data_IF_593193018211
#
_entry.id   IF_593193018211
#
_cell.length_a   1.000
_cell.length_b   1.000
_cell.length_c   1.000
_cell.angle_alpha   90.00
_cell.angle_beta   90.00
_cell.angle_gamma   90.00
#
_symmetry.space_group_name_H-M   'P 1'
#
loop_
_entity.id
_entity.type
_entity.pdbx_description
1 polymer ?
#
# COMPACT_ATOMS: atom_id res chain seq x y z
N UNK A 1 29.63 -32.38 9.82
CA UNK A 1 28.46 -32.32 9.25
C UNK A 1 27.73 -30.86 10.20
N UNK A 2 27.95 -29.75 9.57
CA UNK A 2 27.34 -28.77 10.50
C UNK A 2 25.66 -29.23 10.32
N UNK A 3 25.04 -28.86 11.12
CA UNK A 3 23.56 -29.78 11.54
C UNK A 3 22.76 -28.39 11.16
N UNK A 4 22.27 -28.17 9.39
CA UNK A 4 21.48 -27.11 8.92
C UNK A 4 19.78 -26.88 9.71
N UNK A 5 19.80 -28.02 10.27
CA UNK A 5 18.07 -28.18 10.76
C UNK A 5 17.88 -27.00 12.01
N UNK A 6 18.97 -26.39 12.06
CA UNK A 6 18.57 -25.19 13.73
C UNK A 6 18.83 -23.68 13.41
N UNK A 7 18.97 -23.35 12.29
CA UNK A 7 19.72 -21.76 11.74
C UNK A 7 17.93 -21.44 11.70
N UNK A 8 17.38 -20.66 12.49
CA UNK A 8 16.32 -19.82 12.54
C UNK A 8 16.60 -18.59 12.55
N UNK A 9 15.88 -17.81 11.48
CA UNK A 9 16.09 -16.22 11.33
C UNK A 9 14.20 -15.36 11.50
N UNK A 10 14.12 -14.67 12.45
CA UNK A 10 13.27 -14.33 12.66
C UNK A 10 12.43 -12.95 11.85
N UNK A 11 11.70 -12.63 11.65
CA UNK A 11 10.47 -12.11 10.49
C UNK A 11 9.56 -11.19 11.79
N UNK A 12 9.81 -10.26 12.36
CA UNK A 12 9.09 -9.90 13.56
C UNK A 12 8.31 -8.45 13.16
N UNK A 13 6.71 -8.65 12.78
CA UNK A 13 6.11 -7.51 12.63
C UNK A 13 6.14 -6.63 14.57
N UNK A 14 6.01 -4.95 14.07
CA UNK A 14 5.92 -4.45 14.70
C UNK A 14 4.63 -3.18 15.06
N UNK A 15 4.42 -2.96 15.95
CA UNK A 15 3.26 -1.63 15.96
C UNK A 15 3.45 -0.81 15.10
N UNK A 16 2.22 -0.41 14.45
CA UNK A 16 2.36 0.88 13.39
C UNK A 16 1.81 1.95 14.09
N UNK A 17 1.30 2.27 15.54
CA UNK A 17 0.93 3.54 16.35
C UNK A 17 0.74 2.52 17.76
N UNK A 18 -0.14 1.63 17.62
CA UNK A 18 -0.51 1.35 19.22
C UNK A 18 -0.13 0.28 19.40
N UNK A 19 0.96 0.11 20.96
CA UNK A 19 1.78 -1.02 21.25
C UNK A 19 1.00 -2.19 21.91
N UNK A 20 -0.41 -2.01 22.19
CA UNK A 20 -1.23 -3.17 22.24
C UNK A 20 -1.26 -4.24 20.93
N UNK A 21 -0.90 -3.92 19.76
CA UNK A 21 -0.72 -4.31 18.61
C UNK A 21 0.25 -5.38 18.48
N UNK A 22 1.22 -5.37 19.02
CA UNK A 22 2.35 -5.88 19.15
C UNK A 22 1.63 -7.63 19.82
N UNK A 23 1.90 -8.68 19.05
CA UNK A 23 1.42 -9.74 19.17
C UNK A 23 2.11 -10.42 20.46
N UNK A 24 1.40 -11.17 20.97
CA UNK A 24 1.85 -12.09 22.23
C UNK A 24 3.81 -12.95 22.19
N UNK A 25 2.99 -13.36 20.50
CA UNK A 25 4.51 -14.10 20.07
C UNK A 25 5.61 -13.65 19.42
N UNK A 26 5.51 -12.28 19.17
CA UNK A 26 6.50 -11.66 18.55
C UNK A 26 7.21 -10.88 20.02
N UNK A 27 6.19 -10.57 21.36
CA UNK A 27 7.01 -10.18 22.37
C UNK A 27 7.93 -11.52 23.00
N UNK A 28 7.01 -12.73 22.90
CA UNK A 28 7.99 -13.53 23.27
C UNK A 28 9.28 -13.70 22.55
N UNK A 29 9.49 -14.09 21.34
CA UNK A 29 10.09 -14.14 20.20
C UNK A 29 11.22 -13.30 20.77
N UNK A 30 11.05 -11.87 20.46
CA UNK A 30 12.45 -10.67 20.65
C UNK A 30 12.59 -10.99 22.32
N UNK A 31 12.25 -11.42 23.23
CA UNK A 31 13.10 -12.00 24.27
C UNK A 31 13.42 -12.95 24.18
N UNK A 32 13.34 -14.30 23.17
CA UNK A 32 14.33 -15.46 23.36
C UNK A 32 15.56 -15.15 22.17
N UNK A 33 15.42 -13.48 21.23
CA UNK A 33 16.69 -13.78 20.54
C UNK A 33 17.86 -13.36 21.45
N UNK A 34 18.76 -13.53 20.69
CA UNK A 34 20.23 -13.39 21.04
C UNK A 34 20.73 -12.05 20.33
N UNK A 35 20.29 -11.46 18.94
CA UNK A 35 20.76 -10.17 18.42
C UNK A 35 19.44 -10.20 17.61
N UNK A 36 18.85 -8.69 18.30
CA UNK A 36 17.61 -8.07 17.21
C UNK A 36 18.19 -7.40 15.81
N UNK A 37 18.16 -7.76 14.52
CA UNK A 37 18.46 -6.54 13.49
C UNK A 37 17.69 -5.80 13.48
N UNK A 38 18.01 -4.79 13.48
CA UNK A 38 17.00 -2.94 12.93
C UNK A 38 17.48 -2.35 12.18
N UNK A 39 16.61 -1.52 11.81
CA UNK A 39 16.69 -0.31 11.02
C UNK A 39 17.33 0.71 11.96
N UNK A 40 16.44 1.55 12.58
CA UNK A 40 16.84 2.15 13.32
C UNK A 40 16.76 2.11 15.28
N UNK A 41 18.41 2.02 15.40
CA UNK A 41 18.73 1.86 16.78
C UNK A 41 17.87 2.36 18.28
N UNK A 42 17.51 3.71 17.77
CA UNK A 42 16.83 4.34 18.56
C UNK A 42 14.96 4.40 18.69
N UNK A 43 14.71 4.19 17.65
CA UNK A 43 13.19 3.51 17.68
C UNK A 43 13.32 2.12 18.15
N UNK A 44 13.98 1.30 18.11
CA UNK A 44 14.22 0.14 18.80
C UNK A 44 14.17 -0.24 20.24
N UNK A 45 15.49 0.95 20.31
CA UNK A 45 15.07 1.18 21.68
C UNK A 45 14.18 1.28 22.51
N UNK A 46 13.36 2.63 22.31
CA UNK A 46 12.38 3.00 22.74
C UNK A 46 11.01 2.11 22.74
N UNK A 47 10.79 0.69 21.55
CA UNK A 47 10.09 -0.44 21.85
C UNK A 47 10.49 -1.11 22.82
N UNK A 48 11.77 -1.47 22.64
CA UNK A 48 12.26 -2.50 23.68
C UNK A 48 11.99 -1.87 25.26
N UNK A 49 12.16 -0.87 25.63
CA UNK A 49 11.36 -0.24 26.56
C UNK A 49 10.44 -0.26 27.22
N UNK A 50 9.14 0.15 26.30
CA UNK A 50 7.68 0.18 26.53
C UNK A 50 7.43 -1.39 26.41
N UNK A 51 7.84 -2.32 25.75
CA UNK A 51 7.64 -3.65 26.31
C UNK A 51 8.52 -4.47 27.23
N UNK A 52 9.31 -3.92 28.41
CA UNK A 52 10.05 -4.50 29.50
C UNK A 52 11.23 -5.33 28.89
N UNK A 53 11.72 -5.10 27.73
CA UNK A 53 13.09 -6.04 26.86
C UNK A 53 13.80 -5.60 27.52
N UNK A 54 14.96 -6.07 28.50
CA UNK A 54 16.31 -5.07 28.84
C UNK A 54 17.03 -6.01 28.16
N UNK A 55 18.64 -5.39 27.90
CA UNK A 55 20.06 -6.07 27.77
C UNK A 55 19.67 -6.62 26.28
N UNK A 56 18.78 -6.48 25.22
CA UNK A 56 19.02 -7.08 24.09
C UNK A 56 20.23 -6.35 23.24
N UNK A 57 21.02 -7.49 22.47
CA UNK A 57 21.84 -7.09 21.51
C UNK A 57 21.44 -6.32 20.44
N UNK A 58 21.62 -5.29 19.90
CA UNK A 58 21.12 -4.45 18.45
C UNK A 58 22.19 -4.59 17.32
N UNK A 59 21.48 -5.22 16.37
CA UNK A 59 22.50 -4.90 15.07
C UNK A 59 22.06 -4.19 14.01
N UNK A 60 22.25 -3.16 13.07
CA UNK A 60 21.93 -1.95 12.43
C UNK A 60 22.33 -2.79 10.98
N UNK A 61 20.83 -3.00 10.14
CA UNK A 61 20.82 -3.30 9.12
C UNK A 61 20.14 -2.67 8.54
N UNK A 62 20.16 -1.86 6.52
CA UNK A 62 19.62 -1.26 5.44
C UNK A 62 20.21 -2.15 4.51
N UNK A 63 19.44 -1.91 3.41
CA UNK A 63 19.85 -2.70 1.97
C UNK A 63 21.15 -2.07 1.30
N UNK A 64 21.25 -0.90 2.16
CA UNK A 64 22.39 -0.08 1.60
C UNK A 64 23.82 -0.71 2.37
N UNK A 65 23.47 -1.96 2.95
CA UNK A 65 24.59 -2.46 4.14
C UNK A 65 25.54 -3.29 3.20
N UNK A 66 26.36 -3.69 3.72
CA UNK A 66 27.58 -4.51 2.49
C UNK A 66 27.28 -5.72 2.28
N UNK A 67 27.91 -6.68 1.45
CA UNK A 67 28.03 -8.14 1.23
C UNK A 67 28.62 -8.16 2.73
N UNK A 68 29.14 -7.80 3.24
CA UNK A 68 29.87 -8.58 4.63
C UNK A 68 29.45 -8.34 5.82
N UNK A 69 28.18 -7.32 5.32
CA UNK A 69 27.58 -7.19 6.97
C UNK A 69 26.11 -8.28 7.18
N UNK A 70 26.02 -8.75 5.59
CA UNK A 70 25.64 -10.02 5.05
C UNK A 70 25.77 -11.11 5.66
N UNK A 71 26.98 -11.31 5.52
CA UNK A 71 27.92 -12.68 5.51
C UNK A 71 28.24 -12.54 7.35
N UNK A 72 28.37 -11.29 8.15
CA UNK A 72 28.42 -11.54 9.27
C UNK A 72 27.05 -12.32 10.25
N UNK A 73 26.06 -11.50 9.75
CA UNK A 73 24.80 -12.16 10.35
C UNK A 73 24.70 -13.96 9.60
N UNK A 74 25.25 -13.97 9.05
CA UNK A 74 25.10 -15.61 8.64
C UNK A 74 25.96 -16.46 9.47
N UNK A 75 27.00 -15.76 9.83
CA UNK A 75 27.99 -16.30 10.18
C UNK A 75 27.59 -16.61 12.08
N UNK A 76 26.81 -14.96 12.75
CA UNK A 76 26.23 -15.29 14.05
C UNK A 76 25.25 -16.69 13.94
N UNK A 77 24.76 -16.90 12.82
CA UNK A 77 23.55 -17.94 12.87
C UNK A 77 24.39 -19.10 12.71
N UNK A 78 25.01 -19.31 12.51
CA UNK A 78 25.92 -20.20 12.05
C UNK A 78 26.59 -20.94 13.20
N UNK A 79 26.64 -19.97 13.90
CA UNK A 79 27.41 -19.80 15.40
C UNK A 79 26.32 -20.35 16.31
N UNK A 80 24.98 -20.35 16.01
CA UNK A 80 23.84 -21.47 16.68
C UNK A 80 23.39 -20.20 17.80
N UNK A 81 23.20 -18.82 17.06
CA UNK A 81 22.57 -17.64 17.78
C UNK A 81 21.61 -17.79 16.83
N UNK A 82 20.41 -16.97 17.68
CA UNK A 82 19.33 -16.77 17.28
C UNK A 82 18.87 -15.13 16.90
N UNK A 83 18.58 -15.33 15.82
CA UNK A 83 18.13 -13.91 15.30
C UNK A 83 16.85 -13.02 14.72
N UNK A 84 16.68 -11.98 14.81
CA UNK A 84 15.46 -11.48 13.97
C UNK A 84 15.44 -9.98 13.90
N UNK A 85 14.55 -9.81 12.78
CA UNK A 85 14.47 -9.00 12.43
C UNK A 85 13.21 -8.01 12.78
N UNK A 86 12.94 -6.69 12.64
CA UNK A 86 12.51 -5.12 13.13
C UNK A 86 12.63 -4.88 12.32
N UNK A 87 11.72 -4.39 11.61
CA UNK A 87 11.06 -2.58 11.07
C UNK A 87 11.18 -1.45 11.80
N UNK A 88 11.49 -0.43 11.65
CA UNK A 88 10.81 0.75 13.05
C UNK A 88 9.09 0.87 12.56
N UNK A 89 8.09 0.45 12.06
CA UNK A 89 7.00 0.03 12.65
C UNK A 89 6.48 -0.56 11.29
N UNK A 90 5.80 -1.86 11.66
CA UNK A 90 4.54 -2.72 11.08
C UNK A 90 5.54 -4.21 10.14
N UNK A 91 5.03 -4.29 9.44
CA UNK A 91 5.68 -5.89 9.03
C UNK A 91 7.21 -5.48 8.11
N UNK A 92 7.87 -5.86 8.70
CA UNK A 92 9.46 -5.77 7.54
C UNK A 92 9.10 -6.23 6.15
N UNK A 93 10.31 -5.64 5.35
CA UNK A 93 9.80 -5.48 3.99
C UNK A 93 9.35 -5.14 3.13
N UNK A 94 7.99 -4.26 3.87
CA UNK A 94 6.90 -4.06 2.94
C UNK A 94 7.26 -2.55 3.21
N UNK A 95 7.95 -1.86 1.79
CA UNK A 95 8.33 -0.80 2.18
C UNK A 95 9.55 -0.30 2.85
N UNK A 96 10.16 -1.26 3.41
CA UNK A 96 11.56 -1.35 4.42
C UNK A 96 12.70 -2.05 3.95
N UNK A 97 13.93 -1.69 4.31
CA UNK A 97 14.71 -2.86 4.13
C UNK A 97 14.73 -4.25 4.85
N UNK A 98 15.77 -5.03 4.13
CA UNK A 98 15.99 -6.18 4.56
C UNK A 98 15.69 -7.05 3.52
N UNK A 99 15.10 -7.70 2.14
CA UNK A 99 14.97 -8.08 0.74
C UNK A 99 15.93 -8.76 0.47
N UNK A 100 17.54 -8.26 0.58
CA UNK A 100 18.80 -8.59 -0.05
C UNK A 100 18.86 -9.44 1.21
N UNK A 101 18.72 -9.26 2.33
CA UNK A 101 19.18 -9.84 3.80
C UNK A 101 18.57 -11.32 3.67
N UNK A 102 17.60 -11.18 3.37
CA UNK A 102 16.25 -12.76 3.63
C UNK A 102 16.63 -13.38 2.23
N UNK A 103 17.11 -12.84 1.37
CA UNK A 103 17.37 -13.37 0.22
C UNK A 103 18.58 -14.31 0.15
N UNK A 104 19.42 -13.18 0.36
CA UNK A 104 20.97 -13.91 0.87
C UNK A 104 21.04 -14.79 1.90
N UNK A 105 19.66 -14.96 3.28
CA UNK A 105 20.12 -16.05 4.18
C UNK A 105 19.62 -17.34 3.40
N UNK A 106 18.34 -17.19 2.93
CA UNK A 106 17.48 -18.26 2.41
C UNK A 106 18.35 -19.03 0.75
N UNK A 107 19.20 -18.57 0.17
CA UNK A 107 20.37 -18.87 -0.36
C UNK A 107 21.69 -20.09 0.35
N UNK A 108 21.63 -19.48 1.85
CA UNK A 108 22.32 -20.30 2.75
C UNK A 108 21.82 -20.80 3.49
N UNK A 109 20.43 -21.56 3.21
CA UNK A 109 19.75 -22.60 3.85
C UNK A 109 19.52 -21.85 4.88
N UNK A 110 19.55 -21.12 5.71
CA UNK A 110 18.51 -20.50 6.86
C UNK A 110 16.90 -20.44 6.82
N UNK A 111 16.32 -21.47 7.27
CA UNK A 111 14.93 -21.17 8.16
C UNK A 111 14.97 -20.25 7.76
N UNK A 112 13.84 -19.24 7.49
CA UNK A 112 13.04 -17.66 7.85
C UNK A 112 11.97 -17.89 7.87
N UNK A 113 11.88 -17.89 9.40
CA UNK A 113 10.34 -17.92 9.94
C UNK A 113 9.67 -16.55 10.33
N UNK A 114 8.42 -16.34 9.41
CA UNK A 114 7.79 -14.87 9.44
C UNK A 114 6.43 -15.06 10.87
N UNK A 115 6.86 -14.13 11.44
CA UNK A 115 5.34 -14.12 12.39
C UNK A 115 4.15 -13.31 11.99
N UNK A 116 3.20 -13.49 11.86
CA UNK A 116 1.63 -12.94 11.54
C UNK A 116 2.02 -11.75 12.54
N UNK A 117 1.19 -10.59 11.94
CA UNK A 117 1.63 -9.59 13.11
C UNK A 117 0.85 -7.59 11.82
N UNK A 118 1.29 -6.55 12.66
CA UNK A 118 0.58 -5.60 12.46
C UNK A 118 0.88 -5.06 10.79
N UNK A 119 0.11 -4.95 10.37
CA UNK A 119 0.35 -4.21 8.58
C UNK A 119 -0.31 -2.88 8.46
N UNK A 120 -0.08 -1.92 8.05
CA UNK A 120 -0.90 -0.69 7.65
C UNK A 120 -1.63 -1.05 6.68
N UNK A 121 -0.99 -1.79 5.25
CA UNK A 121 -1.72 -2.13 4.19
C UNK A 121 -2.96 -2.89 4.39
N UNK A 122 -3.33 -4.05 4.93
CA UNK A 122 -4.29 -5.00 5.66
C UNK A 122 -5.07 -3.96 6.11
N UNK A 123 -4.31 -3.58 7.33
CA UNK A 123 -5.69 -2.76 8.43
C UNK A 123 -6.11 -1.86 7.75
N UNK A 124 -5.75 -0.72 6.45
CA UNK A 124 -6.11 0.42 5.86
C UNK A 124 -7.17 -0.38 4.70
N UNK A 125 -6.85 -1.38 4.28
CA UNK A 125 -7.48 -2.04 3.26
C UNK A 125 -9.15 -2.74 4.07
N UNK A 126 -8.73 -3.46 5.02
CA UNK A 126 -10.36 -4.04 5.92
C UNK A 126 -11.09 -2.81 6.25
N UNK A 127 -10.70 -1.81 5.96
CA UNK A 127 -11.63 -0.79 6.76
C UNK A 127 -11.74 0.39 5.96
N UNK A 128 -11.36 0.47 4.54
CA UNK A 128 -11.64 1.14 3.43
C UNK A 128 -13.34 1.36 3.21
N UNK A 129 -13.46 0.17 3.00
CA UNK A 129 -14.85 -0.29 2.22
C UNK A 129 -15.03 -0.04 0.74
N UNK A 130 -13.87 -0.58 0.19
CA UNK A 130 -13.34 -0.72 -1.23
C UNK A 130 -13.34 -2.48 -1.14
N UNK A 131 -13.63 -2.81 -2.41
CA UNK A 131 -13.08 -4.19 -2.68
C UNK A 131 -12.07 -4.96 -2.04
N UNK A 132 -11.99 -6.33 -1.68
CA UNK A 132 -11.13 -6.79 -0.64
C UNK A 132 -10.54 -8.24 -1.42
N UNK A 133 -11.01 -8.71 -2.34
CA UNK A 133 -11.28 -9.66 -3.12
C UNK A 133 -9.80 -9.97 -4.00
N UNK A 134 -9.69 -8.90 -4.16
CA UNK A 134 -8.01 -8.23 -5.76
C UNK A 134 -7.88 -7.06 -5.04
N UNK A 135 -6.86 -7.27 -4.28
CA UNK A 135 -5.38 -5.82 -4.45
C UNK A 135 -4.34 -5.60 -4.60
N UNK A 136 -3.34 -4.62 -5.06
CA UNK A 136 -2.22 -4.62 -5.17
C UNK A 136 -1.55 -3.32 -4.15
N UNK A 137 -0.41 -3.96 -3.67
CA UNK A 137 0.70 -2.93 -3.03
C UNK A 137 1.44 -2.20 -3.74
N UNK A 138 1.63 -0.98 -4.09
CA UNK A 138 2.53 -0.41 -4.92
C UNK A 138 3.46 0.72 -4.40
N UNK A 139 3.49 0.39 -3.10
CA UNK A 139 4.99 1.01 -2.04
C UNK A 139 4.34 2.42 -2.14
N UNK A 140 5.06 3.52 -2.06
CA UNK A 140 5.08 4.86 -2.06
C UNK A 140 4.56 5.82 -3.75
N UNK A 141 3.95 6.61 -3.30
CA UNK A 141 3.67 7.20 -4.46
C UNK A 141 4.77 7.92 -5.54
N UNK A 142 4.80 7.72 -6.31
CA UNK A 142 6.22 8.38 -7.36
C UNK A 142 6.54 9.73 -7.49
N UNK A 143 7.95 10.27 -7.42
CA UNK A 143 8.40 11.34 -7.39
C UNK A 143 8.38 12.14 -8.96
N UNK A 144 9.38 11.11 -9.37
CA UNK A 144 9.18 11.42 -10.90
C UNK A 144 7.89 11.19 -11.78
N UNK A 145 8.27 12.11 -13.17
CA UNK A 145 7.19 12.05 -13.97
C UNK A 145 6.76 10.74 -14.63
N UNK A 146 8.41 10.23 -15.33
CA UNK A 146 8.36 8.93 -15.55
C UNK A 146 8.06 7.48 -15.03
N UNK A 147 8.28 7.84 -13.68
CA UNK A 147 8.08 7.21 -12.42
C UNK A 147 6.48 6.92 -12.34
N UNK A 148 5.65 8.24 -12.58
CA UNK A 148 3.91 8.48 -12.39
C UNK A 148 3.61 7.90 -13.67
N UNK A 149 3.68 7.68 -14.80
CA UNK A 149 3.22 7.38 -16.08
C UNK A 149 3.44 5.72 -15.58
N UNK A 150 4.27 4.52 -15.40
CA UNK A 150 4.15 3.56 -15.05
C UNK A 150 3.20 3.12 -13.66
N UNK A 151 3.14 3.63 -12.50
CA UNK A 151 2.33 3.80 -11.56
C UNK A 151 0.72 4.05 -12.08
N UNK A 152 0.66 5.06 -13.05
CA UNK A 152 -1.08 5.23 -13.38
C UNK A 152 -1.31 4.26 -13.76
N UNK A 153 -0.70 3.18 -15.04
CA UNK A 153 -0.80 1.94 -15.68
C UNK A 153 -1.11 1.14 -14.72
N UNK A 154 -0.70 0.94 -13.47
CA UNK A 154 -1.12 0.21 -12.50
C UNK A 154 -2.07 0.65 -11.52
N UNK A 155 -2.40 1.87 -12.11
CA UNK A 155 -4.01 2.27 -11.35
C UNK A 155 -5.11 2.48 -11.90
N UNK A 156 -4.90 2.05 -13.83
CA UNK A 156 -5.68 1.83 -14.24
C UNK A 156 -6.44 0.32 -14.43
N UNK A 157 -5.61 -0.92 -13.65
CA UNK A 157 -6.11 -2.18 -13.77
C UNK A 157 -7.55 -1.84 -12.99
N UNK A 158 -8.74 -2.58 -14.16
CA UNK A 158 -10.13 -2.16 -13.44
C UNK A 158 -10.16 -3.19 -12.42
N UNK A 159 -11.16 -3.17 -11.75
CA UNK A 159 -11.57 -4.14 -10.41
C UNK A 159 -10.43 -4.97 -9.51
N UNK A 160 -9.62 -3.90 -9.11
CA UNK A 160 -8.31 -4.03 -8.17
C UNK A 160 -8.42 -2.95 -7.17
N UNK A 161 -8.24 -2.93 -6.12
CA UNK A 161 -7.91 -2.48 -4.88
C UNK A 161 -6.42 -1.85 -4.61
N UNK A 162 -5.75 -0.60 -5.11
CA UNK A 162 -4.41 -0.33 -5.28
C UNK A 162 -4.02 0.11 -3.68
N UNK A 163 -3.15 0.45 -3.33
CA UNK A 163 -2.46 0.65 -2.08
C UNK A 163 -1.18 0.65 -2.21
N UNK A 164 -1.21 2.37 -1.86
CA UNK A 164 0.15 3.23 -1.99
C UNK A 164 0.16 3.81 -0.52
N UNK A 165 1.13 4.00 -0.20
CA UNK A 165 2.08 4.98 0.68
C UNK A 165 2.38 6.33 0.46
N UNK A 166 1.96 7.61 1.20
CA UNK A 166 2.36 8.84 1.11
C UNK A 166 2.75 9.81 2.22
N UNK A 167 3.99 10.30 1.74
CA UNK A 167 4.24 10.97 3.08
C UNK A 167 3.36 12.64 3.09
N UNK A 168 3.32 13.10 4.78
CA UNK A 168 2.39 14.37 4.99
C UNK A 168 3.20 15.75 4.34
N UNK A 169 4.79 15.42 3.58
CA UNK A 169 4.78 17.04 2.76
C UNK A 169 4.10 16.98 1.19
N UNK A 170 3.67 15.45 0.81
CA UNK A 170 3.32 15.21 -0.60
C UNK A 170 1.89 14.75 -0.50
N UNK A 171 1.29 15.02 -0.01
CA UNK A 171 -0.02 14.29 0.41
C UNK A 171 -1.03 15.15 -0.51
N UNK A 172 -1.10 16.50 -0.33
CA UNK A 172 -2.05 17.29 -1.02
C UNK A 172 -1.85 17.27 -2.55
N UNK A 173 -0.13 17.24 -2.90
CA UNK A 173 -0.36 17.16 -4.09
C UNK A 173 -0.81 15.86 -4.90
N UNK A 174 -0.35 15.09 -3.99
CA UNK A 174 -0.97 13.52 -4.30
C UNK A 174 -2.14 13.40 -4.78
N UNK A 175 -3.30 14.42 -3.62
CA UNK A 175 -4.81 14.16 -4.13
C UNK A 175 -5.05 14.68 -5.41
N UNK A 176 -4.63 16.50 -5.70
CA UNK A 176 -4.57 16.87 -6.56
C UNK A 176 -3.87 16.10 -8.32
N UNK A 177 -3.03 15.08 -8.09
CA UNK A 177 -2.51 14.60 -9.12
C UNK A 177 -3.81 13.63 -9.68
N UNK A 178 -4.06 12.72 -8.16
CA UNK A 178 -5.51 11.84 -8.44
C UNK A 178 -6.57 12.62 -9.25
N UNK A 179 -6.72 13.71 -8.58
CA UNK A 179 -8.15 14.29 -8.48
C UNK A 179 -7.97 15.20 -10.88
N UNK A 180 -6.97 15.28 -11.32
CA UNK A 180 -7.07 15.29 -12.24
C UNK A 180 -6.82 14.51 -13.19
N UNK A 181 -6.47 13.41 -12.53
CA UNK A 181 -5.97 11.67 -13.34
C UNK A 181 -7.32 10.58 -13.42
N UNK A 182 -7.78 10.99 -12.49
CA UNK A 182 -9.08 10.02 -11.81
C UNK A 182 -10.05 10.70 -10.87
N UNK A 183 -10.85 11.58 -11.87
CA UNK A 183 -12.02 12.34 -11.01
C UNK A 183 -12.83 11.49 -10.23
N UNK A 184 -13.40 10.31 -11.37
CA UNK A 184 -14.39 9.46 -11.13
C UNK A 184 -13.88 8.06 -10.34
N UNK A 185 -13.31 8.03 -9.64
CA UNK A 185 -12.51 6.98 -9.09
C UNK A 185 -13.12 7.10 -7.64
N UNK A 186 -13.14 5.85 -6.65
CA UNK A 186 -13.07 5.84 -5.26
C UNK A 186 -11.71 5.65 -5.11
N UNK A 187 -11.95 6.81 -3.68
CA UNK A 187 -10.80 6.95 -2.83
C UNK A 187 -10.44 6.99 -1.59
N UNK A 188 -9.98 6.22 -0.77
CA UNK A 188 -9.95 6.27 0.89
C UNK A 188 -8.14 6.88 1.15
N UNK A 189 -8.05 7.40 2.23
CA UNK A 189 -7.05 7.98 2.80
C UNK A 189 -7.15 7.73 4.56
N UNK A 190 -6.49 6.81 4.54
CA UNK A 190 -6.34 6.54 6.00
C UNK A 190 -5.09 6.85 6.73
N UNK A 191 -5.43 7.82 7.65
CA UNK A 191 -4.13 8.94 8.28
C UNK A 191 -4.51 7.92 9.99
N UNK A 192 -3.11 8.12 10.44
CA UNK A 192 -2.92 7.47 11.27
C UNK A 192 -3.40 6.61 11.83
N UNK A 193 -3.15 5.34 10.94
CA UNK A 193 -3.85 3.81 11.66
C UNK A 193 -3.42 3.53 12.82
N UNK A 194 -4.34 3.17 14.02
CA UNK A 194 -4.27 2.80 15.41
C UNK A 194 -3.49 3.58 16.15
N UNK A 195 -3.51 5.01 15.56
CA UNK A 195 -3.06 6.16 16.59
C UNK A 195 -4.72 6.93 17.14
N UNK A 196 -4.05 7.75 18.15
CA UNK A 196 -5.18 8.58 18.78
C UNK A 196 -5.55 9.12 17.39
N UNK A 197 -5.30 9.88 16.52
CA UNK A 197 -5.67 10.51 15.71
C UNK A 197 -6.03 9.83 13.97
N UNK A 198 -6.50 8.16 14.58
CA UNK A 198 -7.04 7.96 13.30
C UNK A 198 -7.95 8.23 12.60
N UNK A 199 -8.09 8.38 11.13
CA UNK A 199 -8.80 8.76 10.62
C UNK A 199 -9.01 8.59 9.04
N UNK A 200 -10.51 8.01 8.66
CA UNK A 200 -10.83 7.63 7.36
C UNK A 200 -10.90 8.43 6.51
N UNK A 201 -10.76 9.21 5.52
CA UNK A 201 -11.52 9.73 4.06
C UNK A 201 -12.10 9.16 3.29
N UNK A 202 -13.25 9.03 2.89
CA UNK A 202 -13.90 7.88 1.71
C UNK A 202 -14.73 9.24 0.65
N UNK A 203 -14.64 8.96 -0.77
CA UNK A 203 -15.12 9.02 -1.66
C UNK A 203 -14.28 9.35 -2.61
N UNK A 204 -14.96 10.19 -3.91
CA UNK A 204 -14.57 11.21 -4.77
C UNK A 204 -12.93 12.02 -4.24
N UNK A 205 -12.24 11.67 -5.32
CA UNK A 205 -11.06 12.78 -5.15
C UNK A 205 -11.55 14.00 -5.03
N UNK A 206 -12.23 14.40 -5.47
CA UNK A 206 -12.73 16.07 -5.27
C UNK A 206 -12.92 16.01 -3.77
N UNK A 207 -14.02 15.35 -3.52
CA UNK A 207 -14.63 15.63 -1.93
C UNK A 207 -13.63 15.67 -1.36
N UNK A 208 -12.65 14.54 -1.17
CA UNK A 208 -11.28 14.47 -0.58
C UNK A 208 -10.64 15.53 -0.25
N UNK A 209 -10.22 15.84 -1.51
CA UNK A 209 -8.81 16.99 -1.75
C UNK A 209 -9.47 18.25 -1.24
N UNK A 210 -11.05 18.29 -1.28
CA UNK A 210 -11.52 19.69 -0.07
C UNK A 210 -11.66 19.55 0.82
N UNK A 211 -12.11 18.23 1.14
CA UNK A 211 -11.63 18.54 2.83
C UNK A 211 -10.14 18.81 3.70
N UNK A 212 -8.84 18.44 2.79
CA UNK A 212 -7.56 18.97 2.73
C UNK A 212 -7.16 20.28 2.57
N UNK A 213 -7.96 20.85 1.89
CA UNK A 213 -7.82 22.44 1.86
C UNK A 213 -8.45 23.46 2.98
N UNK A 214 -9.33 22.55 3.37
CA UNK A 214 -10.66 23.29 4.58
C UNK A 214 -9.47 22.98 5.83
N UNK A 215 -9.16 21.59 6.24
CA UNK A 215 -8.81 21.60 7.36
C UNK A 215 -7.03 21.38 7.27
N UNK A 216 -6.17 22.27 7.02
CA UNK A 216 -4.57 21.72 7.62
C UNK A 216 -4.26 20.89 8.27
N UNK A 217 -4.40 20.78 9.00
CA UNK A 217 -4.29 19.49 10.20
C UNK A 217 -4.07 18.00 9.78
N UNK A 218 -5.48 18.10 8.73
CA UNK A 218 -5.26 16.61 7.68
C UNK A 218 -4.16 16.25 7.20
N UNK A 219 -3.15 17.22 6.74
CA UNK A 219 -1.71 17.01 5.98
C UNK A 219 -0.63 16.47 7.03
N UNK A 220 -0.72 16.61 8.12
CA UNK A 220 -0.04 15.89 9.36
C UNK A 220 -0.04 14.35 9.63
N UNK A 221 1.16 14.12 9.64
CA UNK A 221 0.68 12.11 9.85
C UNK A 221 1.39 11.42 8.73
N UNK A 222 1.29 9.74 9.16
CA UNK A 222 1.37 8.45 7.80
C UNK A 222 0.04 8.59 7.29
N UNK A 223 0.32 8.11 6.01
CA UNK A 223 -1.18 7.92 5.12
C UNK A 223 -0.99 6.77 4.58
N UNK A 224 -2.19 5.91 4.61
CA UNK A 224 -2.37 4.66 3.51
C UNK A 224 -3.17 5.26 2.54
N UNK A 225 -3.15 5.06 1.44
CA UNK A 225 -3.92 5.58 0.14
C UNK A 225 -4.32 4.18 -0.66
N UNK A 226 -6.14 4.20 -0.62
CA UNK A 226 -6.56 2.63 -1.17
C UNK A 226 -7.86 3.67 -2.60
N UNK A 227 -7.01 3.25 -3.60
CA UNK A 227 -7.53 3.24 -4.88
C UNK A 227 -8.34 2.45 -5.41
N UNK A 228 -9.45 2.57 -6.03
CA UNK A 228 -10.66 1.83 -6.85
C UNK A 228 -10.87 2.41 -7.87
N UNK A 229 -10.86 1.62 -9.08
CA UNK A 229 -11.69 2.08 -10.25
C UNK A 229 -12.38 1.38 -10.69
N UNK A 230 -13.56 1.45 -10.59
CA UNK A 230 -14.83 0.91 -11.22
C UNK A 230 -14.74 0.92 -12.50
N UNK A 231 -15.23 -0.11 -12.90
CA UNK A 231 -15.44 -0.08 -14.48
C UNK A 231 -17.14 0.18 -14.80
N UNK A 232 -17.90 0.23 -14.00
CA UNK A 232 -18.97 0.93 -13.26
C UNK A 232 -19.27 2.53 -14.13
N UNK A 233 -18.27 2.93 -13.93
CA UNK A 233 -18.44 4.06 -14.20
C UNK A 233 -17.59 4.51 -15.61
N UNK A 234 -18.07 4.07 -16.51
CA UNK A 234 -18.14 4.52 -17.95
C UNK A 234 -17.77 5.75 -18.18
N UNK A 235 -17.01 6.48 -18.81
CA UNK A 235 -16.71 8.09 -19.16
C UNK A 235 -17.98 8.35 -20.79
N UNK A 236 -18.84 8.40 -20.40
CA UNK A 236 -19.67 9.02 -21.66
C UNK A 236 -19.76 10.49 -22.20
N UNK A 237 -18.50 10.92 -21.99
CA UNK A 237 -18.36 12.25 -21.95
C UNK A 237 -18.27 12.55 -23.74
N UNK A 238 -17.45 11.71 -24.19
CA UNK A 238 -17.13 11.72 -25.60
C UNK A 238 -18.02 10.81 -26.67
N UNK A 239 -18.91 9.84 -25.64
CA UNK A 239 -19.95 9.29 -26.85
C UNK A 239 -21.07 10.42 -26.81
N UNK A 240 -21.37 11.17 -25.76
CA UNK A 240 -22.48 11.67 -25.39
C UNK A 240 -22.33 12.92 -26.28
N UNK A 241 -21.00 13.50 -26.98
CA UNK A 241 -20.98 14.32 -27.95
C UNK A 241 -21.01 13.67 -28.96
N UNK A 242 -20.45 13.05 -29.50
CA UNK A 242 -20.96 11.43 -30.58
C UNK A 242 -22.43 11.71 -31.02
N UNK A 243 -23.38 11.14 -29.63
CA UNK A 243 -24.88 11.04 -29.88
C UNK A 243 -25.09 12.57 -30.56
N UNK A 244 -24.74 13.70 -29.36
CA UNK A 244 -25.29 14.81 -29.87
C UNK A 244 -25.29 15.46 -31.51
N UNK A 245 -24.23 14.63 -31.93
CA UNK A 245 -23.65 15.21 -33.18
C UNK A 245 -24.32 14.51 -34.20
N UNK A 246 -24.88 13.29 -34.25
CA UNK A 246 -25.13 12.21 -34.71
C UNK A 246 -27.32 12.31 -34.81
N UNK A 247 -27.46 12.17 -33.66
CA UNK A 247 -29.02 11.87 -33.53
C UNK A 247 -30.11 12.21 -34.36
N UNK A 248 -29.81 13.30 -35.37
CA UNK A 248 -30.94 13.67 -36.15
C UNK A 248 -29.82 12.89 -37.51
N UNK A 249 -28.95 12.02 -37.57
CA UNK A 249 -28.57 11.42 -38.50
C UNK A 249 -28.33 10.01 -38.49
N UNK A 250 -28.62 9.22 -37.43
CA UNK A 250 -28.10 7.80 -37.55
C UNK A 250 -29.23 7.00 -36.40
N UNK A 251 -29.38 6.55 -36.49
CA UNK A 251 -30.36 5.37 -35.59
C UNK A 251 -29.60 5.19 -34.29
N UNK A 252 -30.02 5.61 -33.64
CA UNK A 252 -29.43 5.40 -31.59
C UNK A 252 -28.38 3.81 -31.79
N UNK A 253 -28.97 2.86 -31.95
CA UNK A 253 -28.11 1.77 -32.12
C UNK A 253 -26.94 1.54 -32.97
N UNK A 254 -26.87 2.56 -33.98
CA UNK A 254 -25.58 2.53 -34.79
C UNK A 254 -24.65 3.63 -34.43
N UNK A 255 -25.40 4.68 -33.69
CA UNK A 255 -24.08 5.52 -32.97
C UNK A 255 -23.76 4.51 -31.74
N UNK A 256 -24.48 3.91 -30.74
CA UNK A 256 -23.80 3.09 -29.95
C UNK A 256 -22.82 2.13 -30.06
N UNK A 257 -22.91 1.72 -31.51
CA UNK A 257 -22.01 0.73 -32.21
C UNK A 257 -20.93 1.64 -32.20
N UNK A 258 -20.62 3.17 -32.82
CA UNK A 258 -19.67 3.50 -33.24
C UNK A 258 -18.79 4.32 -32.24
N UNK A 259 -19.69 4.44 -30.97
CA UNK A 259 -19.21 4.75 -29.80
C UNK A 259 -18.21 3.26 -29.20
N UNK A 260 -19.20 2.25 -29.25
CA UNK A 260 -17.71 0.87 -28.87
C UNK A 260 -16.64 0.84 -29.78
N UNK A 261 -16.96 1.17 -31.11
CA UNK A 261 -15.85 1.09 -31.50
C UNK A 261 -14.69 2.47 -31.19
N UNK A 262 -15.01 3.84 -31.32
CA UNK A 262 -14.18 4.69 -31.12
C UNK A 262 -13.98 4.98 -29.78
N UNK A 263 -14.73 4.44 -28.50
CA UNK A 263 -14.43 4.80 -27.37
C UNK A 263 -14.55 3.41 -26.50
N UNK A 264 -14.48 2.19 -27.12
CA UNK A 264 -14.50 1.30 -26.16
C UNK A 264 -15.78 1.29 -24.95
N UNK A 265 -16.45 1.84 -25.26
CA UNK A 265 -17.63 2.03 -24.21
C UNK A 265 -18.46 1.00 -24.25
N UNK A 266 -19.60 0.45 -23.35
CA UNK A 266 -20.30 -0.69 -23.50
C UNK A 266 -21.88 -0.80 -24.28
N UNK A 267 -21.29 -1.20 -25.17
CA UNK A 267 -22.76 -0.79 -26.25
C UNK A 267 -23.99 -1.13 -25.79
N UNK A 268 -24.17 -1.75 -25.01
CA UNK A 268 -25.73 -1.78 -24.42
C UNK A 268 -25.88 -0.40 -22.93
N UNK A 269 -24.79 -0.40 -22.40
CA UNK A 269 -25.27 1.13 -21.51
C UNK A 269 -25.27 2.29 -21.95
N UNK A 270 -24.32 2.42 -23.26
CA UNK A 270 -24.62 3.17 -24.08
C UNK A 270 -25.80 3.62 -24.84
N UNK A 271 -26.34 2.61 -25.25
CA UNK A 271 -27.60 2.60 -26.04
C UNK A 271 -28.85 3.01 -25.14
N UNK A 272 -28.74 2.10 -23.92
CA UNK A 272 -29.77 2.72 -22.58
C UNK A 272 -29.37 3.80 -22.14
N UNK A 273 -28.43 4.51 -22.42
CA UNK A 273 -28.21 6.02 -22.04
C UNK A 273 -28.64 6.61 -23.10
N UNK A 274 -28.66 6.65 -24.24
CA UNK A 274 -29.23 7.54 -25.53
C UNK A 274 -30.58 6.70 -25.22
N UNK A 275 -31.25 6.50 -25.30
CA UNK A 275 -32.62 6.20 -25.49
C UNK A 275 -33.15 7.13 -24.37
N UNK A 276 -32.12 7.04 -22.96
CA UNK A 276 -33.37 7.91 -22.07
C UNK A 276 -33.11 9.61 -21.94
N UNK A 277 -31.69 9.81 -23.14
CA UNK A 277 -32.02 11.28 -23.56
C UNK A 277 -33.02 11.32 -24.99
N UNK A 278 -32.97 10.63 -25.54
CA UNK A 278 -34.58 10.35 -26.44
C UNK A 278 -35.80 10.76 -26.00
N UNK A 279 -36.05 10.17 -24.83
CA UNK A 279 -37.46 10.57 -23.95
C UNK A 279 -37.33 11.90 -22.97
N UNK A 280 -36.58 12.60 -23.09
CA UNK A 280 -36.13 13.97 -22.50
C UNK A 280 -37.00 14.93 -23.41
N UNK A 281 -37.08 14.84 -24.96
CA UNK A 281 -36.92 15.69 -25.51
C UNK A 281 -38.72 15.05 -26.36
#
# INVERSE_FOLDING_TARGET
>A
KIDFLHMNFYIIPTPIGNLNDLTKRAKITIEKLDILIVESKQKSRILLEKINVKDKKIMIYNDSSSANNRKGILDILKAGKVCGLVSDAGTPLLSDPGFKLIRYLIDNYVNVVPLPGPTSITTGLIASGLPTDKFQFLGFFPKTAKDKASFYSELNRKNITSIFFESSHRIQKTLEDIFLNYPNSELVVAKELTKIHEKFLRGKPEKILNEFKLDKNLSSGEFVILFYKDDAVEDFSKADLLFNLLRNKLPIKEIAKLSEKLFKNNKNKTYKRYLSFSKRN
#
